data_IF_533322100367
#
_entry.id   IF_533322100367
#
_cell.length_a   1.000
_cell.length_b   1.000
_cell.length_c   1.000
_cell.angle_alpha   90.00
_cell.angle_beta   90.00
_cell.angle_gamma   90.00
#
_symmetry.space_group_name_H-M   'P 1'
#
loop_
_entity.id
_entity.type
_entity.pdbx_description
1 polymer ?
#
# COMPACT_ATOMS: atom_id res chain seq x y z
N UNK A 1 -18.04 10.70 -19.95
CA UNK A 1 -16.69 10.34 -19.03
C UNK A 1 -16.36 9.70 -18.20
N UNK A 2 -16.93 9.57 -17.23
CA UNK A 2 -16.82 8.24 -16.99
C UNK A 2 -16.18 8.20 -15.19
N UNK A 3 -15.67 9.34 -15.02
CA UNK A 3 -14.72 9.82 -13.83
C UNK A 3 -15.81 10.88 -12.97
N UNK A 4 -16.86 10.88 -13.40
CA UNK A 4 -18.00 12.23 -12.61
C UNK A 4 -18.22 11.93 -11.48
N UNK A 5 -18.47 10.54 -10.90
CA UNK A 5 -18.17 10.21 -9.93
C UNK A 5 -17.17 10.56 -9.17
N UNK A 6 -15.88 10.16 -9.23
CA UNK A 6 -14.97 10.13 -8.76
C UNK A 6 -14.23 11.37 -8.62
N UNK A 7 -14.57 12.45 -9.19
CA UNK A 7 -14.80 13.83 -9.47
C UNK A 7 -14.98 14.04 -7.97
N UNK A 8 -16.12 13.87 -8.00
CA UNK A 8 -17.37 14.96 -7.18
C UNK A 8 -17.13 14.03 -5.75
N UNK A 9 -16.52 13.02 -5.45
CA UNK A 9 -16.41 12.47 -4.26
C UNK A 9 -15.06 13.08 -4.21
N UNK A 10 -13.91 13.00 -4.66
CA UNK A 10 -13.06 14.14 -4.22
C UNK A 10 -13.46 15.65 -3.89
N UNK A 11 -14.07 16.24 -4.98
CA UNK A 11 -14.24 17.33 -4.14
C UNK A 11 -15.18 17.37 -2.88
N UNK A 12 -15.89 16.57 -2.41
CA UNK A 12 -16.92 16.10 -1.53
C UNK A 12 -15.84 16.24 0.15
N UNK A 13 -14.71 15.04 -0.30
CA UNK A 13 -13.72 15.12 0.63
C UNK A 13 -12.27 16.28 1.02
N UNK A 14 -12.53 17.29 -0.30
CA UNK A 14 -11.73 18.62 0.03
C UNK A 14 -12.63 19.15 1.03
N UNK A 15 -14.35 19.22 0.55
CA UNK A 15 -14.92 20.35 1.87
C UNK A 15 -15.03 19.59 2.50
N UNK A 16 -15.09 18.71 3.16
CA UNK A 16 -14.88 17.52 4.61
C UNK A 16 -13.80 17.89 5.23
N UNK A 17 -12.57 18.45 4.58
CA UNK A 17 -10.97 18.39 5.05
C UNK A 17 -10.02 17.45 5.06
N UNK A 18 -11.03 15.83 4.94
CA UNK A 18 -9.86 14.67 4.57
C UNK A 18 -9.65 14.68 3.50
N UNK A 19 -9.77 15.60 2.75
CA UNK A 19 -8.47 16.30 1.26
C UNK A 19 -7.62 17.41 1.34
N UNK A 20 -6.52 17.72 1.05
CA UNK A 20 -5.94 18.71 0.63
C UNK A 20 -6.55 19.64 -0.32
N UNK A 21 -6.51 20.99 -0.17
CA UNK A 21 -7.63 21.53 -0.90
C UNK A 21 -6.50 21.70 -2.44
N UNK A 22 -5.52 21.42 -1.85
CA UNK A 22 -4.09 21.40 -3.49
C UNK A 22 -4.31 19.87 -4.15
N UNK A 23 -4.83 19.16 -3.50
CA UNK A 23 -4.78 17.61 -4.12
C UNK A 23 -5.39 17.59 -5.31
N UNK A 24 -4.26 16.80 -6.62
CA UNK A 24 -4.82 16.65 -8.01
C UNK A 24 -5.71 15.45 -8.32
N UNK A 25 -6.97 15.22 -8.99
CA UNK A 25 -7.35 14.16 -9.76
C UNK A 25 -6.39 13.78 -11.16
N UNK A 26 -6.08 13.15 -11.52
CA UNK A 26 -5.72 12.77 -12.53
C UNK A 26 -6.30 11.39 -13.05
N UNK A 27 -7.21 11.91 -14.04
CA UNK A 27 -7.88 10.80 -15.36
C UNK A 27 -7.15 10.27 -15.95
N UNK A 28 -5.58 10.47 -16.34
CA UNK A 28 -4.99 9.48 -16.91
C UNK A 28 -4.61 7.63 -16.72
N UNK A 29 -5.07 7.09 -18.36
CA UNK A 29 -5.32 5.15 -17.82
C UNK A 29 -4.11 5.36 -18.02
N UNK A 30 -2.70 5.98 -18.45
CA UNK A 30 -1.55 5.30 -18.24
C UNK A 30 -1.44 5.36 -16.65
N UNK A 31 -1.18 6.70 -16.32
CA UNK A 31 -0.83 6.57 -14.82
C UNK A 31 -1.82 5.54 -13.96
N UNK A 32 -2.99 5.39 -14.51
CA UNK A 32 -4.01 4.22 -13.61
C UNK A 32 -3.15 2.95 -14.28
N UNK A 33 -2.60 2.78 -14.90
CA UNK A 33 -2.16 1.14 -15.32
C UNK A 33 -0.78 1.05 -14.56
N UNK A 34 -0.09 1.81 -14.56
CA UNK A 34 1.15 1.87 -13.29
C UNK A 34 0.79 1.47 -11.92
N UNK A 35 -0.89 2.33 -11.12
CA UNK A 35 -1.17 1.77 -9.97
C UNK A 35 -2.04 0.03 -10.24
N UNK A 36 -1.99 0.00 -10.93
CA UNK A 36 -2.55 -1.43 -10.97
C UNK A 36 -2.34 -2.60 -11.26
N UNK A 37 -0.89 -1.87 -11.96
CA UNK A 37 -0.01 -3.00 -12.24
C UNK A 37 0.68 -3.51 -10.87
N UNK A 38 0.98 -2.30 -9.90
CA UNK A 38 1.44 -2.70 -8.52
C UNK A 38 0.46 -3.88 -7.60
N UNK A 39 -0.45 -3.61 -7.79
CA UNK A 39 -1.88 -4.06 -6.83
C UNK A 39 -1.79 -5.40 -7.55
N UNK A 40 -1.10 -5.86 -8.78
CA UNK A 40 -1.25 -7.07 -9.62
C UNK A 40 -0.39 -8.52 -8.68
N UNK A 41 0.60 -7.70 -8.26
CA UNK A 41 1.19 -8.65 -7.14
C UNK A 41 0.82 -9.12 -5.92
N UNK A 42 -0.14 -8.40 -5.06
CA UNK A 42 -0.85 -8.33 -3.74
C UNK A 42 -1.90 -9.41 -4.68
N UNK A 43 -2.75 -9.22 -5.61
CA UNK A 43 -3.74 -9.87 -6.42
C UNK A 43 -3.42 -11.02 -6.60
N UNK A 44 -2.63 -11.16 -7.77
CA UNK A 44 -2.71 -12.55 -7.22
C UNK A 44 -1.90 -13.56 -6.38
N UNK A 45 -1.08 -13.00 -5.37
CA UNK A 45 -1.12 -14.08 -3.91
C UNK A 45 -2.59 -14.00 -2.87
N UNK A 46 -3.12 -13.17 -3.68
CA UNK A 46 -4.83 -13.44 -2.52
C UNK A 46 -5.48 -14.03 -3.27
N UNK A 47 -5.69 -14.00 -4.09
CA UNK A 47 -6.80 -14.62 -5.28
C UNK A 47 -7.12 -15.84 -5.39
N UNK A 48 -6.04 -16.94 -4.71
CA UNK A 48 -6.49 -18.40 -4.97
C UNK A 48 -6.77 -19.01 -3.14
N UNK A 49 -6.87 -17.72 -2.15
CA UNK A 49 -7.08 -17.89 -1.01
C UNK A 49 -8.71 -17.54 -0.95
N UNK A 50 -9.37 -17.83 0.18
CA UNK A 50 -11.04 -17.62 0.54
C UNK A 50 -11.04 -16.63 1.23
N UNK A 51 -10.39 -15.04 0.42
CA UNK A 51 -10.29 -13.91 1.00
C UNK A 51 -9.47 -13.39 2.76
N UNK A 52 -9.82 -12.47 3.07
CA UNK A 52 -9.55 -11.79 4.44
C UNK A 52 -11.17 -11.97 5.43
N UNK A 53 -10.72 -13.15 6.37
CA UNK A 53 -11.82 -13.01 7.10
C UNK A 53 -12.21 -11.65 8.26
N UNK A 54 -10.95 -11.02 8.46
CA UNK A 54 -10.50 -10.00 9.24
C UNK A 54 -9.67 -8.62 8.60
N UNK A 55 -10.00 -7.70 9.03
CA UNK A 55 -8.82 -6.48 8.49
C UNK A 55 -8.03 -6.93 9.34
N UNK A 56 -7.30 -6.91 10.31
CA UNK A 56 -6.23 -7.32 10.59
C UNK A 56 -5.44 -8.46 10.06
N UNK A 57 -6.06 -9.42 9.88
CA UNK A 57 -5.47 -10.64 8.88
C UNK A 57 -4.94 -10.10 7.46
N UNK A 58 -6.12 -9.19 6.97
CA UNK A 58 -5.68 -8.55 5.34
C UNK A 58 -4.43 -7.67 5.42
N UNK A 59 -4.25 -6.59 6.55
CA UNK A 59 -3.03 -6.06 6.48
C UNK A 59 -1.83 -6.89 6.81
N UNK A 60 -1.45 -7.68 8.23
CA UNK A 60 -0.42 -8.92 8.25
C UNK A 60 0.08 -9.07 7.17
N UNK A 61 -1.18 -9.68 6.11
CA UNK A 61 -0.74 -10.20 5.05
C UNK A 61 -0.21 -10.12 3.86
N UNK A 62 -0.91 -8.23 3.58
CA UNK A 62 -0.25 -8.00 2.53
C UNK A 62 0.99 -7.25 2.83
N UNK A 63 1.41 -7.03 4.01
CA UNK A 63 2.49 -5.97 4.16
C UNK A 63 3.64 -7.26 4.12
N UNK A 64 3.01 -8.63 4.88
CA UNK A 64 4.33 -9.35 4.31
C UNK A 64 4.63 -9.61 2.73
N UNK A 65 3.35 -9.47 1.90
CA UNK A 65 4.06 -9.89 0.46
C UNK A 65 4.39 -8.40 -0.27
N UNK A 66 4.10 -7.40 0.35
CA UNK A 66 4.95 -5.81 0.36
C UNK A 66 6.30 -5.88 0.90
N UNK A 67 6.83 -6.63 1.69
CA UNK A 67 7.89 -6.66 2.46
C UNK A 67 8.75 -7.34 1.35
N UNK A 68 8.56 -8.60 0.93
CA UNK A 68 9.04 -9.60 -0.20
C UNK A 68 9.18 -8.98 -1.46
N UNK A 69 8.76 -8.23 -1.38
CA UNK A 69 8.17 -7.18 -2.98
C UNK A 69 9.12 -6.23 -3.23
N UNK A 70 9.42 -5.73 -1.93
CA UNK A 70 10.50 -4.54 -1.58
C UNK A 70 11.63 -4.92 -2.08
N UNK A 71 11.70 -6.37 -0.70
CA UNK A 71 13.42 -7.30 -1.03
C UNK A 71 14.05 -7.16 -2.16
N UNK A 72 13.00 -7.49 -3.10
CA UNK A 72 13.57 -8.18 -4.19
C UNK A 72 14.06 -7.23 -5.55
N UNK A 73 13.08 -6.12 -4.88
CA UNK A 73 13.30 -5.06 -5.89
C UNK A 73 14.44 -3.98 -5.50
N UNK A 74 14.76 -4.57 -4.20
CA UNK A 74 15.82 -3.80 -3.68
C UNK A 74 16.01 -2.59 -3.06
N UNK A 75 14.77 -2.45 -2.80
CA UNK A 75 13.86 -0.98 -2.20
C UNK A 75 14.00 -1.22 -0.20
N UNK A 76 14.61 -2.45 0.49
CA UNK A 76 14.03 -2.55 1.82
C UNK A 76 15.91 -2.42 2.11
N UNK A 77 15.47 -1.42 3.14
CA UNK A 77 16.58 -1.16 3.70
C UNK A 77 17.22 -1.53 4.75
N UNK A 78 18.25 -2.74 4.71
CA UNK A 78 18.64 -3.11 5.65
C UNK A 78 19.90 -2.30 7.18
N UNK A 79 19.72 -1.44 6.61
CA UNK A 79 21.32 -0.76 7.42
C UNK A 79 20.38 0.04 8.81
N UNK A 80 18.70 0.20 8.32
CA UNK A 80 18.13 0.32 9.42
C UNK A 80 18.10 -0.66 10.96
N UNK A 81 18.13 -2.13 10.10
CA UNK A 81 17.82 -3.13 11.25
C UNK A 81 19.16 -3.68 11.46
N UNK A 82 20.60 -3.59 11.04
CA UNK A 82 21.72 -4.38 11.70
C UNK A 82 22.39 -3.75 12.74
N UNK A 83 21.79 -3.14 13.93
CA UNK A 83 22.31 -2.41 15.39
C UNK A 83 22.44 -3.31 15.97
N UNK A 84 23.61 -3.71 16.34
CA UNK A 84 24.04 -4.97 17.18
C UNK A 84 23.08 -4.83 18.15
N UNK A 85 22.81 -5.63 19.34
CA UNK A 85 21.87 -5.58 20.32
C UNK A 85 19.99 -5.08 20.63
N UNK A 86 19.68 -5.46 19.38
CA UNK A 86 18.38 -4.86 19.10
C UNK A 86 17.34 -6.11 19.79
N UNK A 87 16.60 -6.07 20.19
CA UNK A 87 15.55 -7.25 20.93
C UNK A 87 14.77 -7.52 19.49
N UNK A 88 14.35 -8.92 19.31
CA UNK A 88 13.79 -9.08 17.94
C UNK A 88 12.54 -8.34 17.39
N UNK A 89 11.45 -8.46 18.79
CA UNK A 89 10.34 -7.37 18.85
C UNK A 89 10.41 -6.31 17.99
N UNK A 90 11.65 -5.74 18.46
CA UNK A 90 12.16 -4.19 17.64
C UNK A 90 12.42 -4.13 16.67
N UNK A 91 13.05 -5.47 16.22
CA UNK A 91 13.56 -5.99 14.59
C UNK A 91 12.19 -5.99 13.56
N UNK A 92 11.37 -6.87 14.23
CA UNK A 92 9.94 -6.70 13.88
C UNK A 92 8.95 -5.54 13.32
N UNK A 93 8.79 -4.64 14.25
CA UNK A 93 8.46 -3.43 14.26
C UNK A 93 9.08 -2.65 13.15
N UNK A 94 10.37 -2.54 12.97
CA UNK A 94 11.25 -1.94 12.15
C UNK A 94 10.50 -2.34 10.84
N UNK A 95 10.80 -3.84 10.64
CA UNK A 95 10.11 -4.24 9.63
C UNK A 95 8.62 -4.27 9.27
N UNK A 96 7.98 -4.31 9.50
CA UNK A 96 6.91 -3.20 9.25
C UNK A 96 6.31 -2.03 8.94
N UNK A 97 7.27 -1.13 9.69
CA UNK A 97 7.23 -0.06 9.73
C UNK A 97 8.46 0.62 8.35
N UNK A 98 8.79 -0.08 7.31
CA UNK A 98 9.35 -0.08 6.50
C UNK A 98 9.18 -0.30 5.14
#
# INVERSE_FOLDING_TARGET
>A
DGYEASHQAVSELKAEGDLSAETQVRTSKYLNNLIEQDHRRVKQRYYPMLGFKQFGNAVVTISGIELIQNMRKGQFNISNISQEGRQVQQVWETVLAA
#
